data_IF_854213452536
#
_entry.id   IF_854213452536
#
_cell.length_a   1.000
_cell.length_b   1.000
_cell.length_c   1.000
_cell.angle_alpha   90.00
_cell.angle_beta   90.00
_cell.angle_gamma   90.00
#
_symmetry.space_group_name_H-M   'P 1'
#
loop_
_entity.id
_entity.type
_entity.pdbx_description
1 polymer ?
#
# COMPACT_ATOMS: atom_id res chain seq x y z
N UNK A 1 -24.85 18.28 -28.36
CA UNK A 1 -24.25 16.91 -28.68
C UNK A 1 -22.95 16.45 -28.42
N UNK A 2 -22.07 17.37 -28.93
CA UNK A 2 -20.88 16.73 -28.03
C UNK A 2 -20.46 16.95 -26.22
N UNK A 3 -21.52 17.83 -25.43
CA UNK A 3 -21.07 17.87 -24.23
C UNK A 3 -21.64 16.65 -23.24
N UNK A 4 -22.63 15.72 -23.82
CA UNK A 4 -22.80 14.34 -23.42
C UNK A 4 -21.79 12.96 -23.82
N UNK A 5 -21.10 13.19 -24.56
CA UNK A 5 -20.39 12.34 -25.12
C UNK A 5 -18.94 12.54 -24.42
N UNK A 6 -18.41 14.09 -24.20
CA UNK A 6 -17.59 13.64 -23.47
C UNK A 6 -17.61 13.70 -22.32
N UNK A 7 -18.80 13.45 -21.46
CA UNK A 7 -19.00 13.74 -20.12
C UNK A 7 -19.08 11.81 -19.76
N UNK A 8 -19.99 11.28 -21.08
CA UNK A 8 -19.74 9.55 -21.31
C UNK A 8 -18.25 9.08 -20.91
N UNK A 9 -16.88 9.72 -21.37
CA UNK A 9 -15.90 9.74 -21.71
C UNK A 9 -14.99 9.75 -20.29
N UNK A 10 -15.47 10.66 -19.70
CA UNK A 10 -14.92 10.78 -18.41
C UNK A 10 -14.99 9.93 -17.63
N UNK A 11 -16.55 9.74 -17.57
CA UNK A 11 -17.19 8.35 -16.53
C UNK A 11 -16.88 7.14 -16.76
N UNK A 12 -16.42 6.71 -18.05
CA UNK A 12 -15.63 5.84 -18.73
C UNK A 12 -14.16 5.48 -18.47
N UNK A 13 -13.55 6.49 -18.59
CA UNK A 13 -12.23 6.76 -17.73
C UNK A 13 -12.07 6.22 -16.20
N UNK A 14 -13.12 7.19 -15.06
CA UNK A 14 -12.93 6.71 -14.00
C UNK A 14 -13.83 5.57 -13.45
N UNK A 15 -14.21 4.98 -14.40
CA UNK A 15 -14.87 3.35 -14.26
C UNK A 15 -13.45 2.73 -14.75
N UNK A 16 -13.11 3.07 -16.02
CA UNK A 16 -11.14 2.33 -16.02
C UNK A 16 -10.51 2.62 -15.12
N UNK A 17 -10.27 3.23 -14.36
CA UNK A 17 -9.50 3.54 -13.48
C UNK A 17 -10.08 2.90 -12.23
N UNK A 18 -11.23 2.84 -11.75
CA UNK A 18 -11.33 2.06 -10.74
C UNK A 18 -11.12 0.47 -10.58
N UNK A 19 -11.23 -0.09 -11.90
CA UNK A 19 -11.72 -1.01 -12.17
C UNK A 19 -9.81 -1.67 -12.09
N UNK A 20 -9.05 -0.60 -13.00
CA UNK A 20 -7.41 -0.90 -12.63
C UNK A 20 -7.04 -1.28 -10.83
N UNK A 21 -7.88 -0.02 -10.30
CA UNK A 21 -6.89 -0.28 -9.19
C UNK A 21 -7.63 -1.66 -8.27
N UNK A 22 -8.60 -2.09 -8.50
CA UNK A 22 -9.11 -3.15 -8.02
C UNK A 22 -8.76 -4.61 -8.84
N UNK A 23 -8.07 -4.49 -9.80
CA UNK A 23 -7.01 -5.58 -10.11
C UNK A 23 -5.98 -6.11 -9.36
N UNK A 24 -5.22 -4.67 -9.59
CA UNK A 24 -4.24 -4.85 -8.86
C UNK A 24 -4.15 -4.81 -7.52
N UNK A 25 -4.83 -4.72 -6.44
CA UNK A 25 -5.09 -5.39 -4.93
C UNK A 25 -5.68 -6.70 -5.00
N UNK A 26 -6.51 -7.14 -6.33
CA UNK A 26 -6.37 -8.97 -6.30
C UNK A 26 -5.16 -9.52 -7.20
N UNK A 27 -4.89 -9.45 -7.77
CA UNK A 27 -3.28 -9.55 -8.29
C UNK A 27 -2.60 -9.83 -6.49
N UNK A 28 -2.34 -8.71 -5.88
CA UNK A 28 -1.48 -8.89 -5.09
C UNK A 28 -1.76 -9.56 -3.58
N UNK A 29 -3.44 -9.94 -3.45
CA UNK A 29 -4.00 -10.75 -2.70
C UNK A 29 -3.15 -12.59 -2.90
N UNK A 30 -3.46 -12.90 -4.25
CA UNK A 30 -2.75 -13.90 -5.02
C UNK A 30 -1.52 -14.47 -4.73
N UNK A 31 -0.76 -13.34 -4.68
CA UNK A 31 0.84 -13.28 -4.50
C UNK A 31 1.11 -13.52 -2.73
N UNK A 32 0.18 -13.08 -2.10
CA UNK A 32 0.66 -12.84 -0.61
C UNK A 32 0.80 -14.18 -0.24
N UNK A 33 0.13 -15.27 -0.72
CA UNK A 33 -0.06 -16.60 -0.07
C UNK A 33 -0.45 -16.72 1.34
N UNK A 34 0.50 -17.61 2.21
CA UNK A 34 0.53 -17.59 3.50
C UNK A 34 0.91 -16.17 4.55
N UNK A 35 0.93 -14.98 3.68
CA UNK A 35 1.35 -14.22 4.68
C UNK A 35 -0.07 -12.73 5.47
N UNK A 36 0.46 -13.40 6.37
CA UNK A 36 -0.67 -11.83 7.54
C UNK A 36 -0.92 -10.55 7.05
N UNK A 37 -1.38 -10.04 5.99
CA UNK A 37 -1.69 -8.78 5.97
C UNK A 37 -2.56 -8.21 6.55
N UNK A 38 -2.29 -6.99 6.91
CA UNK A 38 -3.02 -5.47 7.59
C UNK A 38 -4.11 -4.89 6.24
N UNK A 39 -5.40 -5.30 6.74
CA UNK A 39 -6.01 -5.61 5.64
C UNK A 39 -7.42 -4.62 6.50
N UNK A 40 -7.17 -3.57 7.30
CA UNK A 40 -8.00 -2.70 8.58
C UNK A 40 -7.51 -1.55 7.91
N UNK A 41 -8.94 -0.54 8.39
CA UNK A 41 -8.76 1.18 8.44
C UNK A 41 -8.47 1.76 7.12
N UNK A 42 -8.58 0.95 5.45
CA UNK A 42 -8.28 1.49 4.29
C UNK A 42 -6.70 0.99 3.94
N UNK A 43 -5.73 0.57 4.71
CA UNK A 43 -4.49 0.09 4.70
C UNK A 43 -4.74 -1.67 4.28
N UNK A 44 -3.96 -1.53 3.14
CA UNK A 44 -3.28 -3.16 2.61
C UNK A 44 -1.72 -3.23 2.69
N UNK A 45 -1.39 -3.57 3.77
CA UNK A 45 0.27 -3.70 4.63
C UNK A 45 0.83 -5.40 4.42
N UNK A 46 1.71 -5.59 4.06
CA UNK A 46 2.54 -6.79 4.70
C UNK A 46 2.97 -6.23 5.44
N UNK A 47 2.21 -6.41 7.02
CA UNK A 47 2.69 -6.23 8.43
C UNK A 47 1.92 -6.79 8.84
N UNK A 48 2.31 -7.41 10.36
CA UNK A 48 1.41 -7.99 11.27
C UNK A 48 2.07 -7.22 12.60
N UNK A 49 0.95 -7.60 13.62
CA UNK A 49 0.86 -7.51 14.89
C UNK A 49 1.81 -9.19 15.76
N UNK A 50 3.03 -8.72 16.04
CA UNK A 50 3.12 -9.75 16.97
C UNK A 50 2.83 -9.96 18.08
N UNK A 51 2.22 -8.54 19.03
CA UNK A 51 2.19 -8.19 20.05
C UNK A 51 1.56 -6.80 19.93
N UNK A 52 0.28 -6.28 20.99
CA UNK A 52 -0.07 -4.90 21.07
C UNK A 52 0.96 -3.71 20.71
N UNK A 53 2.17 -4.20 20.96
CA UNK A 53 3.26 -3.16 20.82
C UNK A 53 4.48 -3.45 20.02
N UNK A 54 4.57 -4.33 18.96
CA UNK A 54 5.53 -5.11 18.19
C UNK A 54 4.66 -5.52 16.56
N UNK A 55 5.43 -4.96 15.97
CA UNK A 55 5.23 -4.95 14.50
C UNK A 55 6.66 -5.73 14.16
N UNK A 56 6.11 -6.90 13.21
CA UNK A 56 6.66 -7.17 12.68
C UNK A 56 5.99 -6.66 10.90
N UNK A 57 7.40 -6.01 9.89
CA UNK A 57 6.75 -5.78 8.76
C UNK A 57 7.65 -5.67 7.55
N UNK A 58 7.05 -6.18 6.51
CA UNK A 58 8.51 -5.92 5.01
C UNK A 58 9.09 -4.77 4.94
N UNK A 59 10.04 -4.71 4.27
CA UNK A 59 10.76 -3.08 3.91
C UNK A 59 10.20 -2.62 3.67
N UNK A 60 9.55 -1.47 2.98
CA UNK A 60 9.17 -0.08 2.40
C UNK A 60 10.01 0.33 1.28
N UNK A 61 9.28 0.14 0.14
CA UNK A 61 10.01 0.94 -0.91
C UNK A 61 9.43 2.25 -1.28
N UNK A 62 10.29 2.77 -2.17
CA UNK A 62 10.05 4.53 -3.01
C UNK A 62 9.44 3.66 -3.84
N UNK A 63 8.41 4.81 -4.53
CA UNK A 63 8.26 4.90 -6.32
C UNK A 63 7.38 3.72 -7.19
N UNK A 64 7.58 3.47 -8.03
CA UNK A 64 7.05 2.51 -9.34
C UNK A 64 6.90 0.87 -8.91
N UNK A 65 7.89 0.74 -7.72
CA UNK A 65 8.40 -0.81 -7.43
C UNK A 65 6.92 -1.03 -5.82
N UNK A 66 5.97 -0.24 -5.77
CA UNK A 66 5.28 -0.74 -5.03
C UNK A 66 4.36 -1.48 -5.36
N UNK A 67 3.92 -2.04 -6.53
CA UNK A 67 3.30 -3.02 -7.30
C UNK A 67 2.97 -4.01 -6.32
N UNK A 68 3.79 -4.75 -6.07
CA UNK A 68 3.56 -6.01 -4.42
C UNK A 68 4.04 -5.67 -3.10
N UNK A 69 4.91 -4.04 -2.90
CA UNK A 69 5.75 -4.06 -1.69
C UNK A 69 4.86 -2.93 -0.93
N UNK A 70 5.66 -2.84 0.22
CA UNK A 70 4.70 -1.93 1.21
C UNK A 70 5.64 -0.47 0.21
N UNK A 71 4.51 0.22 0.46
CA UNK A 71 4.84 2.14 -0.16
C UNK A 71 5.02 2.66 0.89
N UNK A 72 6.28 3.42 0.99
CA UNK A 72 6.93 4.02 2.09
C UNK A 72 6.27 5.34 2.74
N UNK A 73 4.92 5.97 1.85
CA UNK A 73 4.25 7.40 2.23
C UNK A 73 2.86 6.38 3.10
N UNK A 74 2.54 4.99 2.39
CA UNK A 74 1.61 4.50 3.13
C UNK A 74 1.72 3.55 4.66
N UNK A 75 2.62 3.21 4.42
CA UNK A 75 3.74 3.18 5.85
C UNK A 75 3.53 3.97 6.62
N UNK A 76 4.28 4.97 6.58
CA UNK A 76 4.20 6.49 6.94
C UNK A 76 2.68 6.90 7.43
N UNK A 77 1.93 6.87 6.68
CA UNK A 77 0.31 7.50 6.88
C UNK A 77 -0.05 6.21 8.04
N UNK A 78 0.41 4.97 7.85
CA UNK A 78 -0.45 3.97 8.86
C UNK A 78 0.17 4.46 10.46
N UNK A 79 1.75 4.16 10.12
CA UNK A 79 2.10 4.45 11.77
C UNK A 79 1.79 5.94 12.19
N UNK A 80 1.78 6.67 11.68
CA UNK A 80 0.75 8.33 12.30
C UNK A 80 -0.71 8.34 12.42
N UNK A 81 -1.13 7.48 11.53
CA UNK A 81 -2.43 6.70 12.33
C UNK A 81 -2.80 6.11 13.39
N UNK A 82 -2.12 5.24 13.16
CA UNK A 82 -2.70 4.15 14.15
C UNK A 82 -1.68 4.44 15.85
N UNK A 83 -0.47 4.92 15.22
CA UNK A 83 0.64 5.00 16.68
C UNK A 83 1.46 6.40 16.91
N UNK A 84 0.68 7.70 16.52
CA UNK A 84 1.15 8.48 16.53
C UNK A 84 1.72 9.31 17.57
N UNK A 85 3.34 9.75 17.20
CA UNK A 85 4.37 10.45 18.24
C UNK A 85 5.30 9.12 19.16
N UNK A 86 4.32 7.53 19.15
CA UNK A 86 4.86 6.60 19.64
C UNK A 86 5.22 5.17 19.16
N UNK A 87 5.95 5.67 18.23
CA UNK A 87 6.57 4.36 17.37
C UNK A 87 8.18 4.62 16.81
N UNK A 88 8.90 3.47 17.15
CA UNK A 88 10.21 3.30 16.63
C UNK A 88 10.51 2.76 15.46
N UNK A 89 11.20 2.53 14.38
CA UNK A 89 11.60 2.06 13.39
C UNK A 89 12.51 1.37 13.35
N UNK A 90 12.75 -0.26 13.18
CA UNK A 90 14.12 -0.75 13.35
C UNK A 90 14.43 -1.07 11.74
N UNK A 91 14.87 -0.72 11.03
CA UNK A 91 15.49 -1.36 9.78
C UNK A 91 16.88 -2.35 10.52
N UNK A 92 16.52 -3.67 10.25
CA UNK A 92 17.69 -4.87 9.81
C UNK A 92 17.95 -5.70 8.48
N UNK A 93 18.02 -4.47 7.41
CA UNK A 93 18.30 -4.84 6.12
C UNK A 93 19.97 -4.44 6.52
N UNK A 94 21.07 -5.65 6.21
CA UNK A 94 22.12 -4.66 5.71
C UNK A 94 22.78 -3.97 5.27
N UNK A 95 21.93 -4.23 4.08
CA UNK A 95 21.92 -3.02 3.07
C UNK A 95 20.71 -1.71 3.45
N UNK A 96 21.76 -1.00 3.38
CA UNK A 96 21.15 0.55 3.16
C UNK A 96 20.61 0.90 1.89
N UNK A 97 19.77 0.31 0.90
CA UNK A 97 19.46 0.96 -0.37
C UNK A 97 18.24 2.05 0.45
N UNK A 98 18.80 3.60 0.59
CA UNK A 98 18.17 4.55 0.34
C UNK A 98 16.93 4.29 -0.80
N UNK A 99 15.61 3.98 -0.42
CA UNK A 99 14.66 3.33 -1.01
C UNK A 99 14.07 4.81 -2.19
N UNK A 100 14.97 5.85 -2.39
CA UNK A 100 15.25 6.88 -3.14
C UNK A 100 16.55 6.49 -4.08
N UNK A 101 16.93 5.88 -3.89
CA UNK A 101 18.16 5.25 -4.93
C UNK A 101 19.41 6.19 -4.37
#
# INVERSE_FOLDING_TARGET
>A
AAGLRLIRVIINLRHARALSGKVQGKLRGLVSQNRRRFLKHGFDLDCTYITSRVIAMSAPVFGRHSSYRNDIHVVSRFLAYMHYGNFFVFNLCDTYYSSDG
#
